data_IF_936538883759
#
_entry.id   IF_936538883759
#
_cell.length_a   1.000
_cell.length_b   1.000
_cell.length_c   1.000
_cell.angle_alpha   90.00
_cell.angle_beta   90.00
_cell.angle_gamma   90.00
#
_symmetry.space_group_name_H-M   'P 1'
#
loop_
_entity.id
_entity.type
_entity.pdbx_description
1 polymer ?
#
# COMPACT_ATOMS: atom_id res chain seq x y z
N UNK A 1 9.62 16.16 -10.26
CA UNK A 1 7.73 16.04 -10.74
C UNK A 1 7.29 14.60 -10.76
N UNK A 2 8.15 13.41 -9.71
CA UNK A 2 7.27 12.03 -9.87
C UNK A 2 6.16 12.06 -8.96
N UNK A 3 6.06 12.95 -7.99
CA UNK A 3 5.44 12.70 -6.76
C UNK A 3 4.29 13.02 -6.58
N UNK A 4 4.13 14.27 -7.61
CA UNK A 4 2.84 14.80 -7.64
C UNK A 4 1.49 14.23 -8.58
N UNK A 5 1.94 13.07 -9.35
CA UNK A 5 1.01 12.45 -10.24
C UNK A 5 1.24 11.08 -9.38
N UNK A 6 1.80 10.46 -8.81
CA UNK A 6 1.40 9.01 -8.21
C UNK A 6 0.25 9.36 -7.28
N UNK A 7 -0.70 8.29 -7.68
CA UNK A 7 -1.77 7.10 -7.18
C UNK A 7 -1.61 6.14 -6.41
N UNK A 8 -1.77 6.10 -4.89
CA UNK A 8 -1.71 5.28 -3.82
C UNK A 8 -2.87 4.80 -3.71
N UNK A 9 -3.13 3.26 -4.36
CA UNK A 9 -4.10 3.26 -3.37
C UNK A 9 -4.70 2.62 -2.00
N UNK A 10 -5.49 3.11 -1.20
CA UNK A 10 -5.32 2.61 -0.13
C UNK A 10 -6.55 1.46 0.53
N UNK A 11 -6.25 0.58 0.93
CA UNK A 11 -7.37 -0.82 1.21
C UNK A 11 -7.75 -0.43 2.88
N UNK A 12 -8.99 -0.11 2.93
CA UNK A 12 -8.96 0.02 4.79
C UNK A 12 -8.99 -1.01 5.46
N UNK A 13 -9.45 -2.37 4.53
CA UNK A 13 -9.87 -3.81 5.53
C UNK A 13 -9.29 -4.07 6.46
N UNK A 14 -9.12 -3.98 7.86
CA UNK A 14 -8.27 -4.57 9.10
C UNK A 14 -6.97 -3.28 9.02
N UNK A 15 -6.80 -2.09 7.76
CA UNK A 15 -6.12 -1.02 8.31
C UNK A 15 -6.64 -0.07 9.39
N UNK A 16 -5.94 -0.27 10.86
CA UNK A 16 -6.57 0.59 11.19
C UNK A 16 -5.80 1.73 11.05
N UNK A 17 -6.25 2.69 11.73
CA UNK A 17 -5.86 4.21 11.61
C UNK A 17 -5.22 4.69 9.96
N UNK A 18 -6.56 4.16 8.81
CA UNK A 18 -6.44 4.98 7.52
C UNK A 18 -6.20 6.44 7.26
N UNK A 19 -7.41 7.21 7.96
CA UNK A 19 -7.12 8.49 8.22
C UNK A 19 -5.75 9.03 7.93
N UNK A 20 -5.49 8.50 9.23
CA UNK A 20 -3.85 9.09 9.67
C UNK A 20 -3.36 8.82 8.44
N UNK A 21 -2.92 7.79 8.43
CA UNK A 21 -1.77 6.98 7.27
C UNK A 21 -2.78 8.05 6.08
N UNK A 22 -3.58 7.95 5.38
CA UNK A 22 -3.84 8.79 4.13
C UNK A 22 -3.86 10.28 4.58
N UNK A 23 -3.42 10.97 5.53
CA UNK A 23 -3.25 12.30 5.88
C UNK A 23 -1.56 11.99 5.29
N UNK A 24 -0.67 11.40 5.92
CA UNK A 24 0.57 11.22 5.94
C UNK A 24 0.85 11.23 4.40
N UNK A 25 -0.07 10.53 3.65
CA UNK A 25 0.13 9.86 2.09
C UNK A 25 -0.09 11.38 1.32
N UNK A 26 -1.16 12.48 1.73
CA UNK A 26 -1.57 13.42 0.93
C UNK A 26 -1.00 14.45 1.45
N UNK A 27 -0.16 14.72 2.60
CA UNK A 27 0.60 15.77 2.87
C UNK A 27 1.91 15.83 2.50
N UNK A 28 2.33 14.74 1.89
CA UNK A 28 3.73 13.95 1.01
C UNK A 28 3.19 14.53 -0.38
N UNK A 29 2.17 14.89 -0.84
CA UNK A 29 2.12 15.24 -2.38
C UNK A 29 1.56 14.31 -3.33
N UNK A 30 0.82 13.37 -2.56
CA UNK A 30 0.52 12.06 -3.55
C UNK A 30 -1.27 12.24 -3.70
N UNK A 31 -1.60 11.51 -4.76
CA UNK A 31 -2.80 11.30 -5.10
C UNK A 31 -3.46 9.82 -3.97
N UNK A 32 -4.36 10.05 -3.30
CA UNK A 32 -4.96 8.94 -2.46
C UNK A 32 -6.05 8.45 -3.38
N UNK A 33 -5.98 7.20 -3.69
CA UNK A 33 -7.44 6.35 -4.21
C UNK A 33 -8.00 5.18 -3.08
N UNK A 34 -8.91 4.98 -2.63
CA UNK A 34 -9.67 4.41 -1.49
C UNK A 34 -10.45 3.17 -2.13
N UNK A 35 -9.95 2.40 -1.14
CA UNK A 35 -11.21 1.13 -0.95
C UNK A 35 -11.56 0.87 0.28
N UNK A 36 -12.75 0.19 0.52
CA UNK A 36 -13.04 -0.19 1.56
C UNK A 36 -12.98 -1.62 2.26
N UNK A 37 -12.45 -2.73 1.10
CA UNK A 37 -12.31 -4.38 1.00
C UNK A 37 -11.76 -4.89 0.30
N UNK A 38 -11.52 -6.00 0.12
CA UNK A 38 -10.58 -6.46 -1.31
C UNK A 38 -11.86 -6.73 -2.25
N UNK A 39 -13.58 -7.40 -1.81
CA UNK A 39 -14.23 -7.46 -2.28
C UNK A 39 -15.41 -6.20 -3.19
N UNK A 40 -14.71 -4.91 -3.16
CA UNK A 40 -15.92 -3.49 -3.44
C UNK A 40 -15.23 -3.80 -4.61
N UNK A 41 -16.58 -2.74 -5.09
CA UNK A 41 -16.46 -2.07 -6.17
C UNK A 41 -15.65 -0.75 -6.48
N UNK A 42 -15.62 -0.08 -5.18
CA UNK A 42 -14.13 1.01 -5.11
C UNK A 42 -13.05 -0.06 -5.57
N UNK A 43 -12.34 -1.15 -4.54
CA UNK A 43 -11.14 -1.49 -5.26
C UNK A 43 -11.12 -2.07 -6.83
N UNK A 44 -12.52 -2.51 -7.43
CA UNK A 44 -12.43 -2.56 -8.92
C UNK A 44 -11.77 -0.91 -9.82
N UNK A 45 -12.65 -0.20 -9.45
CA UNK A 45 -12.36 1.25 -10.21
C UNK A 45 -11.12 1.79 -9.60
N UNK A 46 -10.39 1.77 -8.48
CA UNK A 46 -9.10 2.21 -7.95
C UNK A 46 -8.19 1.61 -8.95
N UNK A 47 -8.27 0.20 -9.25
CA UNK A 47 -7.99 -0.37 -10.00
C UNK A 47 -7.29 0.02 -10.92
N UNK A 48 -8.81 0.36 -11.97
CA UNK A 48 -9.12 1.19 -13.32
C UNK A 48 -8.30 2.44 -13.48
N UNK A 49 -8.08 3.10 -12.27
CA UNK A 49 -7.45 4.37 -12.33
C UNK A 49 -5.84 4.54 -12.54
N UNK A 50 -5.98 3.00 -12.72
CA UNK A 50 -3.94 3.20 -12.93
C UNK A 50 -3.43 3.71 -11.34
N UNK A 51 -3.12 2.44 -10.06
CA UNK A 51 -2.46 2.97 -8.92
C UNK A 51 -1.07 2.74 -9.42
N UNK A 52 -0.86 3.15 -8.50
CA UNK A 52 1.51 3.14 -8.62
C UNK A 52 1.70 2.21 -7.40
N UNK A 53 1.26 2.02 -6.31
CA UNK A 53 1.23 1.51 -5.26
C UNK A 53 0.18 1.43 -4.21
N UNK A 54 -0.03 0.05 -3.65
CA UNK A 54 -0.83 -0.63 -2.99
C UNK A 54 -0.33 -0.46 -1.39
N UNK A 55 -1.70 0.33 -0.84
CA UNK A 55 -1.34 0.21 0.92
C UNK A 55 -2.22 -0.35 1.33
N UNK A 56 -1.99 -1.34 2.70
CA UNK A 56 -2.94 -2.72 2.51
C UNK A 56 -2.43 -3.21 4.04
N UNK A 57 -3.61 -3.97 4.79
CA UNK A 57 -3.08 -4.80 5.68
C UNK A 57 -2.28 -5.82 5.26
N UNK A 58 -1.92 -6.46 6.21
CA UNK A 58 -0.37 -7.50 5.87
C UNK A 58 -1.48 -8.93 5.91
N UNK A 59 -2.42 -8.89 6.65
CA UNK A 59 -3.32 -10.30 6.15
C UNK A 59 -3.78 -9.98 4.41
N UNK A 60 -3.80 -9.44 3.75
CA UNK A 60 -4.24 -9.16 2.70
C UNK A 60 -3.40 -9.24 1.70
N UNK A 61 -1.93 -10.13 2.09
CA UNK A 61 -0.75 -9.89 1.29
C UNK A 61 -1.29 -11.48 0.34
N UNK A 62 -1.88 -12.50 0.40
CA UNK A 62 -2.05 -13.71 -0.08
C UNK A 62 -3.43 -13.07 -1.09
N UNK A 63 -4.11 -12.13 -1.18
CA UNK A 63 -5.29 -11.70 -1.66
C UNK A 63 -4.18 -10.88 -3.00
N UNK A 64 -3.37 -10.02 -3.24
CA UNK A 64 -2.91 -9.58 -3.88
C UNK A 64 -1.78 -9.75 -4.39
N UNK A 65 -1.23 -10.81 -4.00
CA UNK A 65 0.00 -11.63 -4.49
C UNK A 65 -0.32 -13.06 -5.03
N UNK A 66 -1.17 -13.98 -4.86
CA UNK A 66 -1.42 -15.03 -5.08
C UNK A 66 -2.98 -14.99 -5.77
N UNK A 67 -4.21 -14.14 -5.93
CA UNK A 67 -5.54 -14.35 -6.23
C UNK A 67 -5.92 -13.71 -7.20
N UNK A 68 -5.22 -12.27 -6.84
CA UNK A 68 -5.08 -11.16 -8.04
C UNK A 68 -4.32 -10.89 -8.64
N UNK A 69 -2.87 -11.31 -8.04
CA UNK A 69 -1.72 -11.91 -8.97
C UNK A 69 -1.14 -10.40 -9.31
N UNK A 70 -1.12 -8.85 -8.62
CA UNK A 70 -0.86 -7.65 -9.25
C UNK A 70 0.96 -7.48 -8.95
N UNK A 71 1.30 -7.11 -10.28
CA UNK A 71 2.25 -6.28 -10.36
C UNK A 71 2.88 -4.97 -9.80
N UNK A 72 1.95 -4.14 -9.66
CA UNK A 72 1.54 -3.21 -8.62
C UNK A 72 2.56 -3.30 -7.28
N UNK A 73 3.66 -2.33 -7.13
CA UNK A 73 4.24 -2.65 -5.49
C UNK A 73 3.01 -2.40 -4.63
N UNK A 74 3.44 -3.30 -3.36
CA UNK A 74 2.75 -3.08 -2.48
C UNK A 74 3.43 -2.81 -1.34
N UNK A 75 2.89 -2.28 -0.03
CA UNK A 75 3.36 -1.87 1.41
C UNK A 75 2.52 -2.62 2.25
N UNK A 76 2.68 -3.43 3.08
CA UNK A 76 2.00 -4.23 3.56
C UNK A 76 2.20 -3.83 5.24
N UNK A 77 0.78 -3.68 5.58
CA UNK A 77 1.08 -2.62 6.99
C UNK A 77 0.28 -3.84 7.95
N UNK A 78 1.36 -4.00 9.28
CA UNK A 78 1.36 -4.89 10.31
C UNK A 78 0.92 -3.77 11.52
N UNK A 79 0.04 -4.54 12.45
CA UNK A 79 -0.17 -4.17 13.46
C UNK A 79 0.86 -4.01 14.71
N UNK A 80 1.12 -3.25 16.01
CA UNK A 80 2.21 -3.75 16.81
C UNK A 80 2.25 -4.91 17.53
N UNK A 81 0.91 -5.58 17.74
CA UNK A 81 1.29 -6.88 18.32
C UNK A 81 1.27 -7.79 17.02
N UNK A 82 1.08 -7.80 15.66
CA UNK A 82 1.72 -8.95 15.02
C UNK A 82 2.70 -9.25 14.29
N UNK A 83 3.10 -10.36 14.91
CA UNK A 83 4.12 -11.15 13.68
C UNK A 83 4.00 -11.17 12.54
N UNK A 84 4.73 -10.19 11.50
CA UNK A 84 4.78 -10.59 9.97
C UNK A 84 6.08 -11.78 9.97
N UNK A 85 5.20 -13.04 9.17
CA UNK A 85 6.02 -13.93 8.69
C UNK A 85 6.83 -13.71 7.38
N UNK A 86 7.68 -13.19 7.56
CA UNK A 86 8.43 -12.72 5.81
C UNK A 86 9.27 -14.26 5.40
N UNK A 87 8.02 -14.83 4.13
CA UNK A 87 8.20 -16.07 3.47
C UNK A 87 9.11 -15.10 2.27
N UNK A 88 10.64 -16.24 1.83
CA UNK A 88 11.31 -15.97 1.22
C UNK A 88 10.57 -16.30 -0.13
N UNK A 89 10.95 -15.50 -0.80
CA UNK A 89 10.75 -15.31 -2.81
C UNK A 89 9.54 -14.83 -2.67
N UNK A 90 9.27 -13.90 -2.93
CA UNK A 90 8.12 -13.38 -3.99
C UNK A 90 8.70 -12.68 -5.24
N UNK A 91 8.33 -12.74 -6.49
CA UNK A 91 8.40 -12.21 -7.38
C UNK A 91 7.86 -10.68 -7.67
N UNK A 92 7.23 -9.93 -6.59
CA UNK A 92 6.76 -8.76 -6.62
C UNK A 92 7.38 -8.40 -5.84
N UNK A 93 7.13 -6.70 -5.55
CA UNK A 93 8.00 -5.47 -4.89
C UNK A 93 6.55 -5.22 -3.63
N UNK A 94 7.13 -6.21 -2.50
CA UNK A 94 6.34 -5.46 -1.11
C UNK A 94 7.87 -5.05 -0.57
N UNK A 95 6.98 -4.18 0.78
CA UNK A 95 7.93 -3.54 1.50
C UNK A 95 6.27 -3.86 2.84
N UNK A 96 7.40 -4.29 4.13
CA UNK A 96 6.61 -4.29 5.07
C UNK A 96 6.89 -3.39 6.21
N UNK A 97 5.61 -2.99 6.85
CA UNK A 97 5.94 -1.58 8.11
C UNK A 97 5.09 -1.79 8.97
N UNK A 98 5.35 -1.79 10.13
CA UNK A 98 5.06 -2.40 11.45
C UNK A 98 4.25 -0.54 12.19
N UNK A 99 3.48 -0.84 12.85
CA UNK A 99 2.78 -0.09 13.54
C UNK A 99 3.60 0.25 14.84
N UNK A 100 4.07 0.90 15.27
CA UNK A 100 3.98 2.62 15.08
C UNK A 100 4.81 2.94 13.84
N UNK A 101 4.95 3.97 12.72
CA UNK A 101 5.86 4.57 12.18
C UNK A 101 5.83 5.89 11.56
N UNK A 102 6.60 6.52 11.56
CA UNK A 102 6.43 7.83 11.05
C UNK A 102 5.98 8.41 9.87
N UNK A 103 5.56 9.39 9.64
CA UNK A 103 5.07 9.79 8.20
C UNK A 103 6.89 10.06 7.08
N UNK A 104 7.57 10.16 7.63
CA UNK A 104 9.13 10.22 6.73
C UNK A 104 9.40 8.47 6.50
N UNK A 105 9.02 7.54 7.13
CA UNK A 105 9.49 6.37 7.01
C UNK A 105 8.23 5.95 5.78
N UNK A 106 7.21 6.38 6.42
CA UNK A 106 5.94 5.42 5.04
C UNK A 106 6.48 6.36 3.71
N UNK A 107 7.04 8.04 3.62
CA UNK A 107 7.09 8.37 2.16
C UNK A 107 8.32 8.07 1.53
N UNK A 108 9.73 7.49 2.90
CA UNK A 108 10.76 7.18 2.16
C UNK A 108 10.57 5.35 1.44
N UNK A 109 9.83 4.75 2.21
CA UNK A 109 8.95 3.35 1.17
C UNK A 109 8.35 3.51 0.22
N UNK A 110 7.77 4.64 0.12
CA UNK A 110 6.74 5.14 -1.11
C UNK A 110 7.99 5.40 -2.07
N UNK A 111 8.48 6.49 -2.25
CA UNK A 111 9.79 7.13 -2.74
C UNK A 111 10.71 5.41 -3.23
N UNK A 112 11.01 4.91 -2.81
CA UNK A 112 12.07 3.62 -2.85
C UNK A 112 10.65 2.33 -3.75
N UNK A 113 9.80 2.59 -3.18
CA UNK A 113 8.89 1.41 -4.38
C UNK A 113 8.37 2.26 -5.82
N UNK A 114 8.48 3.51 -5.51
CA UNK A 114 7.99 4.21 -7.22
C UNK A 114 9.07 4.55 -8.16
N UNK A 115 10.33 4.68 -7.61
CA UNK A 115 11.67 5.01 -8.13
C UNK A 115 12.35 3.82 -8.69
N UNK A 116 12.12 3.18 -8.22
CA UNK A 116 13.23 1.69 -8.80
C UNK A 116 11.94 0.93 -10.08
N UNK A 117 11.53 2.08 -11.21
CA UNK A 117 10.77 2.16 -12.28
C UNK A 117 12.20 2.11 -13.27
N UNK A 118 12.71 0.93 -13.57
CA UNK A 118 13.81 1.84 -14.70
C UNK A 118 13.31 1.39 -16.24
#
# INVERSE_FOLDING_TARGET
MRRLNAKILLVKEKLKDIDTIEGMVKESGFKVLFSSDVDSIGLAQGFNEGPNLIVCHYSQREFFTKKRGTHIPIILIADANEKIILSASSSHKISYLHQPFSKDVLNAIIDLLISAED
#
